data_IF_997310734103
#
_entry.id   IF_997310734103
#
_cell.length_a   1.000
_cell.length_b   1.000
_cell.length_c   1.000
_cell.angle_alpha   90.00
_cell.angle_beta   90.00
_cell.angle_gamma   90.00
#
_symmetry.space_group_name_H-M   'P 1'
#
loop_
_entity.id
_entity.type
_entity.pdbx_description
1 polymer ?
#
# COMPACT_ATOMS: atom_id res chain seq x y z
N UNK A 1 12.85 12.06 5.22
CA UNK A 1 11.64 12.18 5.00
C UNK A 1 10.81 11.53 6.24
N UNK A 2 10.11 12.40 6.69
CA UNK A 2 9.35 12.40 8.21
C UNK A 2 7.78 11.88 7.82
N UNK A 3 7.50 11.71 9.05
CA UNK A 3 6.04 11.53 8.95
C UNK A 3 4.66 12.19 8.31
N UNK A 4 4.99 13.69 8.27
CA UNK A 4 4.27 14.01 7.96
C UNK A 4 5.12 13.96 5.80
N UNK A 5 5.58 14.64 5.75
CA UNK A 5 5.79 14.14 4.44
C UNK A 5 4.90 12.93 3.75
N UNK A 6 5.30 11.63 4.08
CA UNK A 6 4.29 10.39 4.62
C UNK A 6 3.02 10.72 4.25
N UNK A 7 2.09 11.34 5.09
CA UNK A 7 1.19 11.60 5.09
C UNK A 7 0.35 12.41 3.87
N UNK A 8 1.33 13.63 3.81
CA UNK A 8 0.82 14.19 2.51
C UNK A 8 1.15 13.49 0.96
N UNK A 9 2.26 12.22 0.82
CA UNK A 9 2.32 12.06 -0.39
C UNK A 9 1.40 10.79 -0.31
N UNK A 10 0.76 10.22 0.76
CA UNK A 10 -0.50 9.28 0.60
C UNK A 10 -1.50 9.93 0.64
N UNK A 11 -2.06 11.23 1.02
CA UNK A 11 -2.81 12.47 0.63
C UNK A 11 -2.56 12.50 -1.13
N UNK A 12 -1.83 12.70 -1.67
CA UNK A 12 -1.34 12.69 -3.17
C UNK A 12 -1.60 11.76 -3.66
N UNK A 13 -1.23 10.72 -3.66
CA UNK A 13 -1.19 9.21 -4.27
C UNK A 13 -2.83 8.73 -3.90
N UNK A 14 -3.51 8.81 -2.98
CA UNK A 14 -4.87 8.44 -2.29
C UNK A 14 -5.61 9.20 -3.97
N UNK A 15 -5.74 10.81 -4.02
CA UNK A 15 -6.36 11.60 -5.08
C UNK A 15 -6.01 11.17 -6.41
N UNK A 16 -4.53 10.63 -6.93
CA UNK A 16 -3.96 10.13 -7.92
C UNK A 16 -5.17 8.47 -8.28
N UNK A 17 -4.97 8.20 -7.31
CA UNK A 17 -5.89 6.69 -7.10
C UNK A 17 -6.67 6.60 -7.60
N UNK A 18 -7.43 7.54 -6.89
CA UNK A 18 -9.31 7.75 -7.06
C UNK A 18 -9.37 7.99 -9.01
N UNK A 19 -8.58 9.42 -9.34
CA UNK A 19 -8.52 9.22 -11.31
C UNK A 19 -8.14 8.07 -11.39
N UNK A 20 -7.56 7.08 -11.68
CA UNK A 20 -7.11 6.18 -12.12
C UNK A 20 -8.18 5.27 -11.93
N UNK A 21 -9.09 5.11 -11.04
CA UNK A 21 -9.89 3.66 -10.59
C UNK A 21 -10.93 4.86 -11.49
N UNK A 22 -11.34 6.17 -11.29
CA UNK A 22 -12.58 6.58 -12.18
C UNK A 22 -12.27 6.20 -13.71
N UNK A 23 -10.93 6.53 -14.05
CA UNK A 23 -10.59 6.19 -15.66
C UNK A 23 -10.51 4.70 -15.54
N UNK A 24 -10.40 3.85 -15.39
CA UNK A 24 -10.83 2.37 -15.17
C UNK A 24 -12.59 1.83 -15.62
N UNK A 25 -13.24 2.76 -14.90
CA UNK A 25 -14.48 2.77 -15.00
C UNK A 25 -15.25 3.28 -16.80
N UNK A 26 -14.28 3.85 -17.02
CA UNK A 26 -14.72 4.95 -18.19
C UNK A 26 -13.93 4.40 -19.77
N UNK A 27 -12.76 3.95 -19.99
CA UNK A 27 -12.29 3.60 -20.46
C UNK A 27 -11.99 2.48 -20.87
N UNK A 28 -12.44 1.12 -19.95
CA UNK A 28 -12.27 -0.58 -19.88
C UNK A 28 -13.85 -0.91 -20.65
N UNK A 29 -14.07 -0.41 -21.96
CA UNK A 29 -15.26 -0.72 -21.89
C UNK A 29 -15.37 -2.14 -22.66
N UNK A 30 -14.63 -2.70 -22.56
CA UNK A 30 -14.81 -4.28 -22.92
C UNK A 30 -15.14 -5.25 -21.74
N UNK A 31 -14.78 -4.95 -20.59
CA UNK A 31 -14.99 -5.46 -19.43
C UNK A 31 -16.50 -4.81 -18.91
N UNK A 32 -17.73 -5.80 -18.16
CA UNK A 32 -18.75 -5.58 -17.87
C UNK A 32 -18.50 -4.27 -16.66
N UNK A 33 -19.31 -3.61 -17.22
CA UNK A 33 -20.07 -2.52 -16.14
C UNK A 33 -19.30 -3.17 -14.67
N UNK A 34 -20.28 -3.80 -14.07
CA UNK A 34 -20.63 -4.33 -12.88
C UNK A 34 -18.45 -4.68 -12.39
N UNK A 35 -17.37 -5.69 -13.14
CA UNK A 35 -16.46 -6.05 -12.73
C UNK A 35 -15.61 -4.42 -12.68
N UNK A 36 -15.66 -3.74 -13.53
CA UNK A 36 -15.44 -2.31 -13.31
C UNK A 36 -15.45 -1.16 -12.01
N UNK A 37 -16.93 -1.81 -11.75
CA UNK A 37 -17.25 -1.20 -10.31
C UNK A 37 -16.79 -1.48 -9.17
N UNK A 38 -16.69 -3.15 -9.65
CA UNK A 38 -16.04 -4.01 -7.96
C UNK A 38 -14.73 -3.59 -8.22
N UNK A 39 -13.78 -2.99 -9.55
CA UNK A 39 -12.39 -3.29 -9.73
C UNK A 39 -11.71 -1.63 -8.94
N UNK A 40 -12.56 -0.67 -9.36
CA UNK A 40 -12.88 0.95 -8.83
C UNK A 40 -12.82 0.88 -7.18
N UNK A 41 -13.47 -0.25 -6.68
CA UNK A 41 -13.41 -0.35 -5.27
C UNK A 41 -12.81 -1.10 -4.69
N UNK A 42 -12.05 -2.20 -5.17
CA UNK A 42 -11.06 -2.78 -4.78
C UNK A 42 -9.90 -2.23 -4.42
N UNK A 43 -9.45 -0.99 -5.55
CA UNK A 43 -8.29 -0.84 -5.92
C UNK A 43 -8.28 0.47 -4.97
N UNK A 44 -9.40 1.29 -4.62
CA UNK A 44 -9.62 2.64 -3.87
C UNK A 44 -9.59 1.93 -2.17
N UNK A 45 -9.87 0.40 -1.99
CA UNK A 45 -9.73 0.46 -0.30
C UNK A 45 -8.95 -0.51 -0.30
N UNK A 46 -8.57 -1.33 -1.41
CA UNK A 46 -7.02 -1.87 -0.99
C UNK A 46 -5.56 -0.58 -1.02
N UNK A 47 -5.68 0.34 -1.63
CA UNK A 47 -4.92 1.23 -0.93
C UNK A 47 -4.74 1.87 -0.03
N UNK A 48 -6.05 2.40 0.59
CA UNK A 48 -6.20 2.63 1.89
C UNK A 48 -6.21 1.87 3.49
N UNK A 49 -6.15 0.42 2.82
CA UNK A 49 -6.33 -0.68 3.68
C UNK A 49 -4.92 -1.03 3.84
N UNK A 50 -4.31 -0.94 2.95
CA UNK A 50 -2.42 -1.04 3.54
C UNK A 50 -1.83 -0.26 3.61
N UNK A 51 -2.15 1.12 3.63
CA UNK A 51 -1.57 1.69 4.55
C UNK A 51 -2.13 1.76 5.32
N UNK A 52 -3.12 2.29 6.18
CA UNK A 52 -3.96 1.92 7.39
C UNK A 52 -3.41 0.89 8.25
N UNK A 53 -3.51 -0.13 7.68
CA UNK A 53 -2.80 -1.54 8.44
C UNK A 53 -1.24 -1.44 8.71
N UNK A 54 -0.37 -0.96 7.62
CA UNK A 54 0.75 -0.87 8.54
C UNK A 54 1.06 0.38 9.42
N UNK A 55 0.54 1.52 8.40
CA UNK A 55 0.59 3.00 9.70
C UNK A 55 -0.13 3.04 11.15
N UNK A 56 -0.95 1.73 11.62
CA UNK A 56 -1.19 1.63 12.85
C UNK A 56 -0.84 0.48 13.55
N UNK A 57 0.29 -0.40 13.44
CA UNK A 57 1.23 -1.24 13.85
C UNK A 57 1.74 -1.09 15.02
N UNK A 58 2.37 0.42 15.24
CA UNK A 58 3.36 0.65 16.00
C UNK A 58 2.98 1.25 17.52
N UNK A 59 1.29 1.73 17.33
CA UNK A 59 1.03 1.62 18.36
C UNK A 59 0.60 0.87 19.12
N UNK A 60 0.45 -0.82 18.73
CA UNK A 60 -0.21 -1.59 19.39
C UNK A 60 1.08 -2.27 20.00
N UNK A 61 2.20 -2.22 19.71
CA UNK A 61 3.03 -3.11 20.14
C UNK A 61 3.79 -2.38 21.20
N UNK A 62 3.41 -1.17 21.84
CA UNK A 62 3.85 -0.66 23.30
C UNK A 62 3.60 -1.18 24.09
N UNK A 63 2.24 -1.50 23.92
CA UNK A 63 1.20 -1.77 25.46
C UNK A 63 2.61 -3.08 26.02
N UNK A 64 3.43 -3.69 25.69
CA UNK A 64 3.79 -5.09 26.44
C UNK A 64 5.02 -4.06 27.65
N UNK A 65 4.02 -4.88 29.01
CA UNK A 65 4.90 -4.65 30.27
C UNK A 65 6.51 -5.32 30.65
N UNK A 66 6.61 -6.33 29.27
CA UNK A 66 7.94 -6.51 29.76
C UNK A 66 8.53 -6.13 28.69
N UNK A 67 10.03 -5.66 29.25
CA UNK A 67 10.85 -5.32 27.83
C UNK A 67 11.68 -5.94 26.86
N UNK A 68 11.62 -6.83 27.66
CA UNK A 68 11.84 -8.29 26.69
C UNK A 68 10.91 -8.47 25.53
N UNK A 69 9.99 -8.64 25.81
CA UNK A 69 9.19 -8.75 24.32
C UNK A 69 8.86 -7.76 23.57
N UNK A 70 9.27 -6.44 24.87
CA UNK A 70 9.17 -5.14 23.86
C UNK A 70 10.26 -4.83 22.65
N UNK A 71 11.57 -4.97 23.17
CA UNK A 71 12.63 -5.65 21.95
C UNK A 71 12.19 -6.32 21.01
N UNK A 72 11.72 -7.55 21.37
CA UNK A 72 11.73 -8.65 20.54
C UNK A 72 10.95 -8.02 19.23
N UNK A 73 9.87 -7.88 20.12
CA UNK A 73 8.05 -7.42 19.15
C UNK A 73 8.68 -5.77 18.05
N UNK A 74 10.05 -5.00 18.39
CA UNK A 74 9.55 -3.88 17.42
C UNK A 74 10.92 -4.58 16.42
N UNK A 75 11.76 -5.76 16.85
CA UNK A 75 12.34 -6.36 16.25
C UNK A 75 11.64 -6.58 14.91
N UNK A 76 10.77 -7.83 15.23
CA UNK A 76 9.64 -8.37 14.63
C UNK A 76 8.96 -7.27 13.56
N UNK A 77 8.60 -6.14 13.66
CA UNK A 77 7.63 -5.32 13.22
C UNK A 77 8.74 -4.73 12.42
N UNK A 78 10.53 -4.42 12.63
CA UNK A 78 11.06 -3.47 11.82
C UNK A 78 11.17 -4.67 10.64
N UNK A 79 11.07 -5.87 10.61
CA UNK A 79 11.80 -7.07 9.99
C UNK A 79 10.26 -6.68 8.67
N UNK A 80 9.34 -6.93 9.62
CA UNK A 80 7.90 -6.78 8.53
C UNK A 80 7.74 -5.39 7.75
N UNK A 81 7.87 -4.32 8.40
CA UNK A 81 7.82 -3.20 7.56
C UNK A 81 8.98 -3.33 6.62
N UNK A 82 10.16 -4.00 6.65
CA UNK A 82 10.88 -4.09 5.61
C UNK A 82 10.32 -5.20 4.29
N UNK A 83 9.83 -5.65 5.27
CA UNK A 83 9.39 -7.27 4.14
C UNK A 83 8.17 -6.65 3.09
N UNK A 84 7.37 -6.15 3.77
CA UNK A 84 5.97 -4.81 2.98
C UNK A 84 6.97 -4.00 2.01
N UNK A 85 7.75 -3.28 2.22
CA UNK A 85 8.87 -2.66 1.07
C UNK A 85 8.94 -3.41 0.04
N UNK A 86 9.72 -4.69 0.56
CA UNK A 86 9.64 -5.34 -1.08
C UNK A 86 8.94 -5.70 -1.41
N UNK A 87 7.93 -6.14 -0.48
CA UNK A 87 6.32 -6.81 -1.63
C UNK A 87 5.88 -5.51 -2.21
N UNK A 88 6.15 -4.26 -2.17
CA UNK A 88 5.07 -3.72 -2.87
C UNK A 88 5.96 -3.40 -4.14
N UNK A 89 7.41 -3.47 -4.01
CA UNK A 89 7.82 -3.38 -5.17
C UNK A 89 7.98 -4.80 -6.33
N UNK A 90 7.69 -5.38 -5.31
CA UNK A 90 7.31 -7.18 -6.36
C UNK A 90 6.17 -7.44 -6.60
N UNK A 91 4.71 -6.33 -5.79
CA UNK A 91 3.72 -6.43 -6.73
C UNK A 91 3.66 -5.33 -8.07
N UNK A 92 4.28 -4.31 -7.46
CA UNK A 92 4.75 -3.20 -8.83
C UNK A 92 5.39 -4.30 -10.42
N UNK A 93 6.21 -5.41 -9.91
CA UNK A 93 7.27 -5.45 -10.85
C UNK A 93 5.74 -6.60 -11.62
N UNK A 94 5.47 -7.46 -10.68
CA UNK A 94 4.52 -8.12 -11.39
C UNK A 94 3.25 -7.31 -12.54
N UNK A 95 2.52 -6.45 -11.54
CA UNK A 95 1.70 -6.03 -13.00
C UNK A 95 2.63 -5.14 -14.33
N UNK A 96 3.62 -4.51 -14.08
CA UNK A 96 4.38 -4.27 -14.73
C UNK A 96 4.47 -5.48 -16.25
N UNK A 97 5.34 -6.21 -15.81
CA UNK A 97 5.69 -7.63 -16.18
C UNK A 97 4.77 -7.90 -16.83
N UNK A 98 3.59 -8.29 -16.34
CA UNK A 98 2.18 -9.00 -16.91
C UNK A 98 1.42 -7.75 -18.08
N UNK A 99 1.66 -6.78 -17.79
CA UNK A 99 1.54 -5.71 -19.05
C UNK A 99 2.29 -5.55 -20.30
N UNK A 100 3.31 -5.86 -19.85
CA UNK A 100 4.22 -6.21 -21.01
C UNK A 100 4.60 -7.49 -22.11
N UNK A 101 3.79 -8.41 -20.99
CA UNK A 101 4.59 -10.04 -21.41
C UNK A 101 2.80 -9.98 -21.97
N UNK A 102 2.21 -10.09 -21.70
CA UNK A 102 0.51 -9.99 -22.13
C UNK A 102 -0.43 -8.83 -22.68
N UNK A 103 -0.16 -8.12 -22.81
CA UNK A 103 -0.71 -6.97 -22.95
C UNK A 103 -1.96 -6.17 -22.56
N UNK A 104 -2.22 -6.97 -21.10
CA UNK A 104 -2.96 -7.13 -20.08
C UNK A 104 -2.64 -5.43 -19.08
N UNK A 105 -3.30 -4.64 -19.14
CA UNK A 105 -2.81 -3.36 -18.87
C UNK A 105 -3.82 -3.39 -17.66
N UNK A 106 -5.01 -4.07 -17.48
CA UNK A 106 -5.87 -3.61 -16.41
C UNK A 106 -5.09 -3.59 -15.04
N UNK A 107 -4.12 -4.48 -14.75
CA UNK A 107 -3.21 -4.41 -13.70
C UNK A 107 -1.98 -3.28 -13.43
N UNK A 108 -2.02 -1.88 -14.54
CA UNK A 108 -1.51 -0.98 -14.26
C UNK A 108 -2.10 -0.14 -13.22
N UNK A 109 -3.46 -0.47 -13.84
CA UNK A 109 -4.72 0.89 -12.94
C UNK A 109 -4.64 0.67 -10.98
N UNK A 110 -3.79 -1.04 -10.70
CA UNK A 110 -4.12 -1.54 -9.34
C UNK A 110 -3.06 -0.68 -8.71
N UNK A 111 -1.61 -0.70 -9.76
CA UNK A 111 -0.64 -0.04 -9.54
C UNK A 111 -0.51 0.87 -7.98
N UNK A 112 -1.64 1.77 -7.70
CA UNK A 112 -1.27 2.52 -6.57
C UNK A 112 -2.18 1.61 -5.09
N UNK A 113 -1.87 0.57 -5.50
CA UNK A 113 -2.23 -0.27 -4.09
C UNK A 113 -0.62 -0.81 -3.35
N UNK A 114 0.18 -0.98 -4.69
CA UNK A 114 1.16 -1.42 -4.31
C UNK A 114 2.18 -0.09 -3.39
N UNK A 115 1.29 0.56 -4.00
CA UNK A 115 1.89 2.12 -3.28
C UNK A 115 1.75 2.66 -2.01
N UNK A 116 0.57 2.19 -1.29
CA UNK A 116 -0.42 2.70 -0.65
C UNK A 116 0.42 1.55 0.48
N UNK A 117 0.89 -0.14 0.01
CA UNK A 117 1.98 -0.80 0.53
C UNK A 117 3.25 -0.32 1.47
N UNK A 118 3.54 0.32 0.29
CA UNK A 118 5.21 1.27 -0.04
C UNK A 118 4.86 2.14 1.27
N UNK A 119 3.83 3.39 1.19
CA UNK A 119 3.45 4.60 1.96
C UNK A 119 3.63 3.56 3.55
N UNK A 120 2.12 2.68 3.74
CA UNK A 120 2.11 1.95 5.18
C UNK A 120 3.62 1.68 5.57
N UNK A 121 3.79 0.55 5.13
CA UNK A 121 5.58 0.15 5.08
C UNK A 121 6.75 0.79 6.34
N UNK A 122 6.59 2.07 4.93
CA UNK A 122 7.80 3.25 5.56
C UNK A 122 7.56 3.84 6.64
N UNK A 123 5.93 4.18 6.33
CA UNK A 123 5.38 4.91 7.81
C UNK A 123 5.97 4.34 8.81
N UNK A 124 5.18 2.69 9.35
CA UNK A 124 5.70 1.94 9.83
C UNK A 124 7.26 1.75 10.55
N UNK A 125 8.17 1.56 9.80
CA UNK A 125 9.66 1.98 9.91
C UNK A 125 10.48 3.24 10.27
N UNK A 126 9.50 4.40 9.56
CA UNK A 126 9.78 5.68 10.59
C UNK A 126 9.39 5.98 11.76
N UNK A 127 7.96 5.29 11.89
CA UNK A 127 7.89 5.39 13.34
C UNK A 127 8.91 4.74 14.58
N UNK A 128 9.13 3.45 13.95
CA UNK A 128 9.93 2.56 15.26
C UNK A 128 11.57 2.90 14.64
N UNK A 129 12.04 3.85 14.13
CA UNK A 129 13.02 4.51 14.06
C UNK A 129 13.37 5.96 15.19
N UNK A 130 12.13 6.78 15.37
CA UNK A 130 12.16 7.64 16.01
C UNK A 130 11.77 7.26 17.59
N UNK A 131 11.91 5.73 17.48
CA UNK A 131 12.04 4.77 19.26
C UNK A 131 12.87 4.71 19.94
#
# INVERSE_FOLDING_TARGET
MDISDIKKYYKIFGSINLIFAILLVFFLYDIKIEERVYAFLAINVGYHMLYHFFSSLSKNSIRSANNFNKIVGTIMLKLFAIFGVFCSFFIIFIFVSTAIAENEYIGLFAICIAIGLFLGSYSLWLDLKNE
#
